data_IF_706065921916
#
_entry.id   IF_706065921916
#
_cell.length_a   1.000
_cell.length_b   1.000
_cell.length_c   1.000
_cell.angle_alpha   90.00
_cell.angle_beta   90.00
_cell.angle_gamma   90.00
#
_symmetry.space_group_name_H-M   'P 1'
#
loop_
_entity.id
_entity.type
_entity.pdbx_description
1 polymer ?
#
# COMPACT_ATOMS: atom_id res chain seq x y z
N UNK A 1 -23.87 0.81 -5.93
CA UNK A 1 -24.45 -0.54 -5.86
C UNK A 1 -23.80 -1.10 -4.46
N UNK A 2 -22.63 -1.67 -4.64
CA UNK A 2 -21.47 -1.99 -3.28
C UNK A 2 -21.81 -0.97 -2.37
N UNK A 3 -21.89 -0.01 -1.97
CA UNK A 3 -22.08 0.51 -1.26
C UNK A 3 -23.56 0.89 -0.21
N UNK A 4 -24.47 -0.06 -1.63
CA UNK A 4 -25.71 -0.44 -0.85
C UNK A 4 -25.87 -1.46 -0.26
N UNK A 5 -24.89 -2.37 -0.94
CA UNK A 5 -24.56 -3.76 -0.25
C UNK A 5 -23.51 -4.12 1.00
N UNK A 6 -23.64 -3.29 1.58
CA UNK A 6 -23.06 -3.09 2.76
C UNK A 6 -21.64 -3.64 2.44
N UNK A 7 -20.78 -3.48 1.25
CA UNK A 7 -19.39 -3.87 1.06
C UNK A 7 -18.60 -2.73 1.77
N UNK A 8 -18.36 -3.05 3.00
CA UNK A 8 -17.86 -2.29 3.58
C UNK A 8 -15.81 -1.54 3.47
N UNK A 9 -15.52 -2.54 2.74
CA UNK A 9 -14.09 -2.41 1.80
C UNK A 9 -13.93 -2.11 0.29
N UNK A 10 -12.73 -1.57 -0.13
CA UNK A 10 -12.42 -1.60 -1.64
C UNK A 10 -11.04 -1.35 -1.64
N UNK A 11 -10.40 -2.18 -2.32
CA UNK A 11 -9.09 -2.18 -2.88
C UNK A 11 -8.63 -1.22 -4.51
N UNK A 12 -8.28 -0.16 -4.52
CA UNK A 12 -8.13 0.76 -6.02
C UNK A 12 -6.53 0.11 -5.79
N UNK A 13 -6.70 0.41 -7.78
CA UNK A 13 -4.94 1.38 -8.10
C UNK A 13 -5.31 2.46 -7.81
N UNK A 14 -3.93 3.36 -7.34
CA UNK A 14 -3.76 4.46 -7.55
C UNK A 14 -4.98 5.11 -8.63
N UNK A 15 -4.32 5.37 -9.78
CA UNK A 15 -5.19 6.04 -10.95
C UNK A 15 -7.10 5.84 -10.80
N UNK A 16 -7.34 4.65 -10.59
CA UNK A 16 -8.72 4.07 -10.11
C UNK A 16 -9.18 5.28 -8.80
N UNK A 17 -8.27 5.33 -7.44
CA UNK A 17 -8.68 6.31 -6.79
C UNK A 17 -8.63 7.91 -7.44
N UNK A 18 -7.61 8.32 -7.91
CA UNK A 18 -7.87 9.53 -8.31
C UNK A 18 -8.46 10.20 -9.06
N UNK A 19 -9.45 8.84 -10.16
CA UNK A 19 -9.97 9.42 -10.89
C UNK A 19 -11.87 9.57 -10.02
N UNK A 20 -11.68 8.87 -8.83
CA UNK A 20 -12.87 8.75 -7.83
C UNK A 20 -12.87 9.00 -6.61
N UNK A 21 -12.08 9.86 -5.97
CA UNK A 21 -11.57 10.16 -4.70
C UNK A 21 -12.65 9.79 -4.02
N UNK A 22 -14.06 10.52 -3.99
CA UNK A 22 -14.88 9.89 -3.09
C UNK A 22 -15.75 9.17 -2.58
N UNK A 23 -14.95 7.71 -3.36
CA UNK A 23 -15.02 6.34 -2.72
C UNK A 23 -14.23 6.26 -1.29
N UNK A 24 -13.47 7.35 -0.89
CA UNK A 24 -13.16 7.39 0.53
C UNK A 24 -14.02 7.39 1.57
N UNK A 25 -14.91 8.34 1.46
CA UNK A 25 -16.70 8.54 1.92
C UNK A 25 -17.30 7.57 2.10
N UNK A 26 -17.48 6.80 0.92
CA UNK A 26 -18.24 5.34 0.45
C UNK A 26 -18.07 4.21 1.29
N UNK A 27 -16.74 4.01 1.53
CA UNK A 27 -17.01 2.65 1.98
C UNK A 27 -16.29 3.07 3.61
N UNK A 28 -16.47 1.96 4.35
CA UNK A 28 -15.55 2.29 5.82
C UNK A 28 -13.64 1.97 5.18
N UNK A 29 -13.37 1.07 4.31
CA UNK A 29 -11.90 1.08 4.14
C UNK A 29 -11.93 0.94 3.33
N UNK A 30 -10.89 2.22 2.91
CA UNK A 30 -10.18 2.04 1.27
C UNK A 30 -8.79 1.70 1.26
N UNK A 31 -8.22 0.70 0.49
CA UNK A 31 -6.61 0.54 0.23
C UNK A 31 -6.60 1.04 -1.04
N UNK A 32 -5.30 1.26 -1.07
CA UNK A 32 -4.70 1.19 -2.50
C UNK A 32 -3.51 1.42 -2.49
N UNK A 33 -2.99 0.70 -4.00
CA UNK A 33 -1.60 0.31 -4.66
C UNK A 33 -0.85 1.34 -5.07
N UNK A 34 0.23 1.85 -4.50
CA UNK A 34 0.82 2.79 -4.99
C UNK A 34 2.60 2.27 -5.32
N UNK A 35 2.95 2.81 -6.47
CA UNK A 35 4.40 2.84 -6.95
C UNK A 35 4.85 3.80 -6.99
N UNK A 36 4.91 5.00 -6.46
CA UNK A 36 6.09 5.84 -6.14
C UNK A 36 5.57 6.72 -4.90
N UNK A 37 6.69 7.49 -4.10
CA UNK A 37 6.39 8.06 -2.69
C UNK A 37 5.63 9.26 -3.03
N UNK A 38 5.27 10.28 -4.38
CA UNK A 38 4.23 10.79 -4.48
C UNK A 38 3.03 10.36 -4.32
N UNK A 39 3.00 9.37 -4.97
CA UNK A 39 1.77 8.82 -5.09
C UNK A 39 0.96 8.25 -3.74
N UNK A 40 1.86 7.49 -2.50
CA UNK A 40 1.63 7.26 -1.24
C UNK A 40 1.32 8.46 -0.69
N UNK A 41 1.64 9.23 -0.90
CA UNK A 41 1.85 11.19 -0.23
C UNK A 41 0.42 11.32 -0.49
N UNK A 42 -0.12 11.03 -1.91
CA UNK A 42 -1.36 11.88 -2.16
C UNK A 42 -2.29 10.92 -1.70
N UNK A 43 -2.06 9.80 -1.63
CA UNK A 43 -3.04 8.64 -1.16
C UNK A 43 -3.95 8.67 0.37
N UNK A 44 -2.27 9.62 1.10
CA UNK A 44 -2.45 9.72 2.77
C UNK A 44 -3.13 10.96 2.56
N UNK A 45 -2.86 11.79 1.91
CA UNK A 45 -3.85 13.14 1.80
C UNK A 45 -4.88 12.78 1.41
N UNK A 46 -5.36 12.42 0.92
CA UNK A 46 -6.93 11.69 1.09
C UNK A 46 -7.86 10.67 1.80
N UNK A 47 -6.50 10.35 2.73
CA UNK A 47 -7.29 9.35 4.33
C UNK A 47 -7.26 7.73 3.87
N UNK A 48 -6.87 7.70 3.13
CA UNK A 48 -7.09 6.17 2.55
C UNK A 48 -6.91 4.90 3.94
N UNK A 49 -7.64 3.85 3.92
CA UNK A 49 -7.20 3.26 5.27
C UNK A 49 -6.18 2.20 5.06
N UNK A 50 -5.52 1.87 3.99
CA UNK A 50 -4.35 1.63 3.95
C UNK A 50 -3.81 1.66 3.01
N UNK A 51 -2.57 1.33 2.87
CA UNK A 51 -1.45 1.50 0.93
C UNK A 51 -0.77 -0.05 1.04
N UNK A 52 -0.66 -0.32 -0.12
CA UNK A 52 0.53 -1.47 -0.47
C UNK A 52 1.31 -0.59 -1.63
N UNK A 53 2.35 -0.84 -1.24
CA UNK A 53 3.79 -0.75 -1.74
C UNK A 53 4.40 -1.53 -2.52
N UNK A 54 4.45 -1.12 -3.29
CA UNK A 54 5.44 -2.60 -4.43
C UNK A 54 5.91 -1.90 -5.72
N UNK A 55 6.99 -2.76 -6.10
CA UNK A 55 6.93 -4.08 -6.08
C UNK A 55 8.46 -3.83 -5.30
N UNK A 56 8.87 -4.12 -4.10
CA UNK A 56 9.86 -3.98 -3.06
C UNK A 56 11.27 -5.02 -3.55
N UNK A 57 11.00 -6.08 -4.24
CA UNK A 57 11.92 -7.02 -4.52
C UNK A 57 11.79 -7.33 -5.72
N UNK A 58 12.50 -8.26 -6.58
CA UNK A 58 12.65 -8.88 -7.82
C UNK A 58 12.16 -10.23 -7.60
N UNK A 59 10.88 -10.19 -8.60
CA UNK A 59 9.68 -11.75 -8.87
C UNK A 59 10.04 -12.11 -10.38
N UNK A 60 9.70 -13.59 -10.02
CA UNK A 60 9.25 -13.84 -11.68
C UNK A 60 8.37 -13.46 -12.29
N UNK A 61 7.25 -13.36 -11.52
CA UNK A 61 6.34 -12.40 -12.81
C UNK A 61 6.54 -10.96 -12.65
N UNK A 62 7.47 -10.39 -12.44
CA UNK A 62 7.86 -9.24 -12.52
C UNK A 62 9.13 -8.62 -12.78
N UNK A 63 9.60 -9.51 -14.02
CA UNK A 63 11.24 -9.17 -14.06
C UNK A 63 11.20 -8.24 -15.05
N UNK A 64 10.59 -7.76 -15.85
CA UNK A 64 10.67 -6.37 -16.65
C UNK A 64 10.67 -5.49 -15.96
N UNK A 65 10.23 -5.41 -14.79
CA UNK A 65 10.18 -3.68 -13.75
C UNK A 65 11.28 -4.51 -12.63
N UNK A 66 11.86 -3.04 -12.78
CA UNK A 66 12.74 -2.95 -11.86
C UNK A 66 12.07 -3.16 -9.84
N UNK A 67 12.97 -4.27 -9.33
CA UNK A 67 12.58 -3.76 -7.96
C UNK A 67 12.73 -2.57 -7.07
N UNK A 68 11.73 -1.92 -6.50
CA UNK A 68 11.93 -0.31 -6.20
C UNK A 68 13.13 -0.24 -4.82
N UNK A 69 12.89 -1.56 -3.85
CA UNK A 69 13.56 -1.71 -2.28
C UNK A 69 13.40 -1.59 -1.57
N UNK A 70 14.39 -2.14 -0.66
CA UNK A 70 14.15 -1.09 0.56
C UNK A 70 13.96 -0.03 1.14
N UNK A 71 14.92 1.03 0.77
CA UNK A 71 14.93 2.63 0.74
C UNK A 71 13.46 3.17 0.09
N UNK A 72 13.43 2.57 -1.03
CA UNK A 72 12.01 2.80 -1.93
C UNK A 72 10.89 2.90 -0.64
N UNK A 73 10.56 1.51 0.02
CA UNK A 73 9.59 1.64 0.91
C UNK A 73 9.99 2.21 2.45
N UNK A 74 11.21 2.46 2.85
CA UNK A 74 11.42 3.47 4.00
C UNK A 74 11.05 4.41 4.19
N UNK A 75 10.93 5.10 2.84
CA UNK A 75 10.30 6.34 2.53
C UNK A 75 8.94 6.50 1.96
N UNK A 76 8.94 5.48 1.57
CA UNK A 76 6.93 5.72 1.97
C UNK A 76 6.45 5.86 3.02
N UNK A 77 7.08 4.69 3.87
CA UNK A 77 6.54 4.54 5.51
C UNK A 77 6.55 5.39 6.03
N UNK A 78 7.80 6.27 5.71
CA UNK A 78 8.24 7.60 6.61
C UNK A 78 7.12 9.01 6.05
N UNK A 79 6.98 9.17 4.72
CA UNK A 79 6.51 10.25 4.20
C UNK A 79 4.76 10.03 4.45
N UNK A 80 4.15 9.01 4.42
CA UNK A 80 2.84 8.44 4.74
C UNK A 80 2.86 8.62 6.52
N UNK A 81 3.91 8.83 7.44
CA UNK A 81 3.38 8.65 9.00
C UNK A 81 3.26 10.47 8.90
N UNK A 82 4.52 11.23 8.36
CA UNK A 82 4.74 12.67 8.18
C UNK A 82 3.41 13.25 7.96
N UNK A 83 3.00 12.83 6.70
CA UNK A 83 1.42 13.23 6.28
C UNK A 83 0.52 13.18 7.30
N UNK A 84 0.44 12.10 7.76
CA UNK A 84 -0.91 11.11 9.09
C UNK A 84 -0.59 12.13 10.23
N UNK A 85 0.28 12.62 10.40
CA UNK A 85 0.42 13.22 11.68
C UNK A 85 0.13 14.82 11.16
N UNK A 86 1.08 15.67 10.42
CA UNK A 86 0.67 16.57 9.53
C UNK A 86 -1.36 16.82 9.60
N UNK A 87 -1.96 16.03 9.25
CA UNK A 87 -3.34 16.20 9.29
C UNK A 87 -5.02 15.12 10.49
N UNK A 88 -3.47 14.99 11.32
CA UNK A 88 -4.20 14.75 12.56
C UNK A 88 -4.82 13.18 12.48
N UNK A 89 -4.32 12.58 10.90
CA UNK A 89 -5.13 10.94 11.07
C UNK A 89 -4.10 10.37 12.06
N UNK A 90 -4.97 9.22 12.47
CA UNK A 90 -4.40 7.22 12.62
C UNK A 90 -3.11 7.72 11.59
N UNK A 91 -1.69 6.84 12.32
CA UNK A 91 -1.07 6.46 11.05
C UNK A 91 -1.53 5.51 10.29
N UNK A 92 -1.34 5.63 8.94
CA UNK A 92 -1.49 4.41 8.10
C UNK A 92 -0.96 3.73 7.80
N UNK A 93 -1.66 2.31 7.79
CA UNK A 93 -0.59 1.43 7.87
C UNK A 93 -0.15 0.99 6.30
N UNK A 94 1.36 0.96 6.12
CA UNK A 94 2.02 0.46 4.75
C UNK A 94 2.58 -0.82 4.46
N UNK A 95 1.73 -1.94 3.51
CA UNK A 95 2.05 -3.15 3.26
C UNK A 95 2.96 -3.08 2.13
N UNK A 96 4.05 -3.78 1.67
CA UNK A 96 4.96 -4.52 1.15
C UNK A 96 4.08 -5.19 0.20
N UNK A 97 4.69 -5.33 -1.27
CA UNK A 97 4.18 -6.74 -1.62
C UNK A 97 5.37 -6.50 -2.84
N UNK A 98 5.21 -7.99 -4.04
CA UNK A 98 6.79 -8.42 -4.72
C UNK A 98 7.67 -8.49 -3.91
N UNK A 99 7.93 -10.17 -4.40
CA UNK A 99 8.94 -10.95 -3.65
C UNK A 99 9.09 -11.27 -1.84
N UNK A 100 8.32 -10.46 -1.27
CA UNK A 100 8.22 -10.96 0.04
C UNK A 100 8.18 -12.69 0.32
N UNK A 101 9.39 -12.47 1.43
CA UNK A 101 9.04 -14.39 1.81
C UNK A 101 9.35 -14.07 3.29
N UNK A 102 9.32 -15.42 4.05
CA UNK A 102 10.06 -15.59 5.51
C UNK A 102 11.23 -14.72 5.61
N UNK A 103 12.02 -14.96 4.86
CA UNK A 103 14.08 -14.60 4.74
C UNK A 103 14.20 -13.26 4.60
N UNK A 104 13.05 -12.81 4.02
CA UNK A 104 13.25 -10.85 4.13
C UNK A 104 12.12 -9.80 4.39
N UNK A 105 11.43 -10.79 5.03
CA UNK A 105 9.90 -9.84 6.32
C UNK A 105 10.58 -9.22 7.36
N UNK A 106 11.52 -9.82 8.05
CA UNK A 106 12.42 -8.71 9.26
C UNK A 106 12.62 -7.10 8.56
N UNK A 107 13.14 -7.31 7.42
CA UNK A 107 13.65 -6.18 6.61
C UNK A 107 12.86 -5.45 6.14
N UNK A 108 11.31 -5.84 5.58
CA UNK A 108 10.53 -5.41 5.57
C UNK A 108 9.68 -4.42 6.90
N UNK A 109 9.55 -5.50 7.97
CA UNK A 109 8.87 -5.02 9.06
C UNK A 109 10.01 -3.76 9.67
N UNK A 110 11.20 -3.55 9.28
CA UNK A 110 12.39 -2.52 10.16
C UNK A 110 12.19 -1.46 9.34
N UNK A 111 11.76 -1.44 8.05
CA UNK A 111 11.83 -0.48 7.05
C UNK A 111 10.53 0.44 7.52
N UNK A 112 9.49 0.34 8.58
CA UNK A 112 8.64 0.86 8.44
C UNK A 112 7.04 0.27 8.46
N UNK A 113 7.17 -0.63 7.66
CA UNK A 113 5.77 -1.67 6.93
C UNK A 113 4.87 -2.25 8.10
N UNK A 114 3.96 -2.10 8.03
CA UNK A 114 3.30 -2.78 8.91
C UNK A 114 3.06 -4.60 8.84
N UNK A 115 3.52 -4.87 7.51
CA UNK A 115 3.69 -6.44 7.24
C UNK A 115 4.13 -6.17 5.39
N UNK A 116 3.94 -7.71 5.08
CA UNK A 116 4.33 -8.00 3.71
C UNK A 116 2.83 -9.06 2.71
N UNK A 117 3.06 -8.79 1.91
CA UNK A 117 1.94 -9.54 1.08
C UNK A 117 2.54 -11.14 0.26
N UNK A 118 2.68 -11.83 0.57
CA UNK A 118 3.48 -13.39 0.02
C UNK A 118 2.95 -13.98 -0.86
N UNK A 119 2.37 -13.08 -1.70
CA UNK A 119 1.11 -13.62 -2.81
C UNK A 119 1.37 -14.52 -3.45
N UNK A 120 2.67 -15.08 -4.00
CA UNK A 120 2.89 -16.24 -4.59
C UNK A 120 3.29 -17.17 -4.04
N UNK A 121 3.36 -17.74 -2.45
CA UNK A 121 3.45 -18.34 -1.74
C UNK A 121 2.46 -19.25 -1.10
N UNK A 122 1.23 -18.29 -1.12
CA UNK A 122 -0.03 -18.16 -0.45
C UNK A 122 -0.94 -18.95 -1.73
N UNK A 123 -0.48 -18.71 -3.35
CA UNK A 123 -1.41 -18.78 -4.20
C UNK A 123 -0.41 -20.95 -4.32
N UNK A 124 0.49 -20.98 -3.67
CA UNK A 124 1.29 -22.26 -3.90
C UNK A 124 0.27 -23.18 -3.28
N UNK A 125 0.23 -22.34 -2.57
CA UNK A 125 -0.97 -23.45 -1.23
C UNK A 125 -2.48 -24.11 -1.39
#
# INVERSE_FOLDING_TARGET
IAKSLSVPDIHLSYQALIGRPEVISEFSHTGVSIHSVEEAAQAARLGVSYIIAGHIFATDCKKDLPPRGLPFLRNVCRTVLNISAQTGQSPIPVYAIGGISFYNLSQVIASGAAGGCMVSAAMQL
#
